data_IF_650452543717
#
_entry.id   IF_650452543717
#
_cell.length_a   1.000
_cell.length_b   1.000
_cell.length_c   1.000
_cell.angle_alpha   90.00
_cell.angle_beta   90.00
_cell.angle_gamma   90.00
#
_symmetry.space_group_name_H-M   'P 1'
#
loop_
_entity.id
_entity.type
_entity.pdbx_description
1 polymer ?
#
# COMPACT_ATOMS: atom_id res chain seq x y z
N UNK A 1 10.67 68.61 -3.38
CA UNK A 1 11.89 68.53 -4.22
C UNK A 1 11.99 67.63 -4.83
N UNK A 2 12.22 67.88 -6.17
CA UNK A 2 13.81 67.99 -7.22
C UNK A 2 14.30 66.55 -6.86
N UNK A 3 14.73 66.16 -8.02
CA UNK A 3 15.31 66.49 -9.24
C UNK A 3 15.96 64.94 -9.79
N UNK A 4 15.41 64.29 -10.88
CA UNK A 4 16.65 64.82 -12.59
C UNK A 4 17.72 63.99 -12.36
N UNK A 5 17.87 63.40 -13.10
CA UNK A 5 18.40 63.11 -14.59
C UNK A 5 19.75 62.14 -13.91
N UNK A 6 20.22 61.54 -15.28
CA UNK A 6 21.06 61.35 -16.71
C UNK A 6 22.57 59.73 -15.94
N UNK A 7 22.35 58.86 -17.28
CA UNK A 7 23.79 58.02 -17.70
C UNK A 7 24.77 58.77 -18.13
N UNK A 8 25.99 58.11 -17.71
CA UNK A 8 26.19 57.22 -19.54
C UNK A 8 27.31 55.82 -19.41
N UNK A 9 26.63 55.65 -20.98
CA UNK A 9 27.59 54.60 -21.56
C UNK A 9 28.85 54.13 -21.62
N UNK A 10 29.29 53.13 -21.62
CA UNK A 10 30.49 52.49 -21.80
C UNK A 10 30.54 50.97 -22.80
N UNK A 11 30.28 51.22 -24.71
CA UNK A 11 30.46 50.35 -25.43
C UNK A 11 31.35 49.90 -25.26
N UNK A 12 32.40 48.74 -25.15
CA UNK A 12 33.77 48.16 -25.79
C UNK A 12 33.14 47.18 -27.02
N UNK A 13 33.74 47.39 -28.24
CA UNK A 13 33.41 46.37 -29.36
C UNK A 13 34.80 45.25 -29.35
N UNK A 14 34.59 43.94 -28.88
CA UNK A 14 35.41 43.26 -29.44
C UNK A 14 35.23 42.59 -31.14
N UNK A 15 36.38 42.37 -31.76
CA UNK A 15 36.25 42.33 -32.84
C UNK A 15 35.73 40.24 -33.21
N UNK A 16 35.32 40.00 -33.94
CA UNK A 16 34.54 38.61 -34.20
C UNK A 16 36.08 38.01 -34.67
N UNK A 17 36.68 36.77 -34.31
CA UNK A 17 37.28 36.04 -35.26
C UNK A 17 36.63 35.09 -36.45
N UNK A 18 37.25 35.24 -37.47
CA UNK A 18 36.91 34.18 -38.51
C UNK A 18 37.57 32.82 -37.96
N UNK A 19 35.94 32.18 -37.69
CA UNK A 19 36.09 30.82 -37.67
C UNK A 19 36.01 30.07 -39.24
N UNK A 20 36.75 29.57 -39.78
CA UNK A 20 36.63 29.18 -41.21
C UNK A 20 35.80 28.04 -41.28
N UNK A 21 34.92 28.51 -42.04
CA UNK A 21 34.16 27.71 -42.98
C UNK A 21 33.97 25.80 -42.88
N UNK A 22 35.08 25.50 -43.01
CA UNK A 22 35.59 24.00 -43.09
C UNK A 22 35.77 23.56 -42.03
N UNK A 23 35.19 23.73 -40.87
CA UNK A 23 35.50 22.60 -39.63
C UNK A 23 33.58 22.68 -39.25
N UNK A 24 33.25 23.56 -39.85
CA UNK A 24 31.61 22.99 -39.46
C UNK A 24 30.88 22.20 -40.15
N UNK A 25 31.63 21.98 -41.52
CA UNK A 25 31.15 21.42 -42.48
C UNK A 25 31.64 19.39 -42.32
N UNK A 26 32.42 19.24 -41.33
CA UNK A 26 33.06 17.83 -40.88
C UNK A 26 32.35 17.39 -39.97
N UNK A 27 31.72 18.28 -38.74
CA UNK A 27 31.01 18.05 -37.52
C UNK A 27 29.57 17.41 -37.89
N UNK A 28 28.72 18.10 -38.98
CA UNK A 28 27.58 18.02 -39.36
C UNK A 28 27.49 16.52 -40.27
N UNK A 29 28.76 16.30 -41.01
CA UNK A 29 28.52 14.95 -41.70
C UNK A 29 28.37 13.83 -41.24
N UNK A 30 29.89 13.86 -40.27
CA UNK A 30 29.86 12.90 -38.75
C UNK A 30 28.94 12.19 -38.06
N UNK A 31 27.98 13.57 -37.57
CA UNK A 31 26.52 13.33 -36.86
C UNK A 31 25.18 12.66 -37.33
N UNK A 32 25.19 13.06 -38.81
CA UNK A 32 24.55 12.48 -39.36
C UNK A 32 24.47 10.96 -39.84
N UNK A 33 25.35 10.35 -40.46
CA UNK A 33 26.21 9.32 -40.64
C UNK A 33 26.03 8.20 -38.91
N UNK A 34 26.40 8.61 -38.11
CA UNK A 34 25.87 8.23 -36.69
C UNK A 34 24.41 8.33 -36.07
N UNK A 35 23.58 9.08 -36.35
CA UNK A 35 22.50 8.98 -36.40
C UNK A 35 21.45 7.98 -37.39
N UNK A 36 22.12 7.89 -38.67
CA UNK A 36 21.30 6.49 -39.69
C UNK A 36 21.67 5.57 -38.95
N UNK A 37 22.57 5.25 -38.71
CA UNK A 37 23.19 4.13 -38.11
C UNK A 37 22.60 3.33 -36.81
N UNK A 38 22.24 4.17 -35.76
CA UNK A 38 21.45 3.82 -35.07
C UNK A 38 19.97 3.66 -35.38
N UNK A 39 19.12 4.67 -35.83
CA UNK A 39 17.96 4.33 -36.08
C UNK A 39 18.12 3.07 -36.61
N UNK A 40 18.73 2.44 -37.66
CA UNK A 40 18.16 0.97 -38.67
C UNK A 40 19.30 -0.49 -37.69
N UNK A 41 19.86 -0.09 -36.24
CA UNK A 41 19.99 -0.98 -35.93
C UNK A 41 18.76 -1.34 -34.49
N UNK A 42 17.95 -0.11 -34.48
CA UNK A 42 16.70 -0.01 -33.50
C UNK A 42 15.54 -0.20 -33.71
N UNK A 43 15.31 -0.31 -35.61
CA UNK A 43 14.53 -0.97 -36.36
C UNK A 43 14.22 -2.35 -36.33
N UNK A 44 15.67 -3.16 -36.75
CA UNK A 44 15.74 -4.21 -37.14
C UNK A 44 15.28 -5.56 -35.78
N UNK A 45 15.83 -4.70 -34.64
CA UNK A 45 15.69 -5.38 -33.32
C UNK A 45 13.97 -5.78 -32.78
N UNK A 46 13.78 -4.56 -33.09
CA UNK A 46 12.03 -4.40 -32.61
C UNK A 46 11.12 -5.61 -33.57
N UNK A 47 11.90 -6.48 -34.53
CA UNK A 47 10.86 -7.25 -35.58
C UNK A 47 11.10 -8.71 -35.04
N UNK A 48 11.72 -9.62 -33.96
CA UNK A 48 11.91 -10.76 -33.95
C UNK A 48 11.68 -11.50 -32.69
N UNK A 49 11.13 -10.48 -31.67
CA UNK A 49 11.11 -10.95 -30.40
C UNK A 49 9.86 -10.79 -30.00
N UNK A 50 8.45 -10.48 -30.65
CA UNK A 50 7.37 -10.29 -30.40
C UNK A 50 5.99 -11.39 -31.00
N UNK A 51 6.60 -12.45 -30.59
CA UNK A 51 5.30 -13.06 -30.86
C UNK A 51 5.37 -13.81 -29.63
N UNK A 52 4.50 -13.22 -28.38
CA UNK A 52 4.04 -14.04 -27.09
C UNK A 52 3.40 -15.49 -27.66
N UNK A 53 4.16 -16.08 -27.69
CA UNK A 53 3.65 -17.72 -27.71
C UNK A 53 3.52 -17.95 -26.03
N UNK A 54 2.17 -17.66 -26.10
CA UNK A 54 1.27 -18.12 -24.60
C UNK A 54 0.97 -19.31 -24.77
N UNK A 55 1.95 -20.43 -24.01
CA UNK A 55 1.93 -21.53 -23.76
C UNK A 55 1.09 -21.40 -22.41
N UNK A 56 -0.36 -21.62 -22.23
CA UNK A 56 -1.16 -21.76 -21.13
C UNK A 56 -0.78 -23.64 -19.98
N UNK A 57 0.15 -23.09 -19.96
CA UNK A 57 0.77 -24.26 -18.58
C UNK A 57 -0.43 -24.45 -17.79
N UNK A 58 -1.03 -25.31 -17.67
CA UNK A 58 -2.01 -25.67 -16.51
C UNK A 58 -1.46 -26.31 -15.62
N UNK A 59 -0.81 -25.30 -14.58
CA UNK A 59 -0.19 -25.52 -13.28
C UNK A 59 -0.70 -25.97 -12.38
N UNK A 60 -0.96 -27.63 -12.38
CA UNK A 60 -1.88 -28.55 -11.55
C UNK A 60 -0.87 -28.60 -9.73
N UNK A 61 -0.57 -26.95 -9.71
CA UNK A 61 0.41 -26.74 -8.71
C UNK A 61 -0.14 -26.74 -7.18
N UNK A 62 -0.06 -27.88 -6.48
CA UNK A 62 -0.38 -27.66 -4.97
C UNK A 62 0.58 -26.80 -4.35
N UNK A 63 0.87 -25.83 -4.20
CA UNK A 63 1.31 -25.10 -3.03
C UNK A 63 1.12 -25.48 -1.59
N UNK A 64 2.45 -26.47 -1.27
CA UNK A 64 2.64 -27.40 0.28
C UNK A 64 2.25 -26.36 1.13
N UNK A 65 1.14 -25.74 1.76
CA UNK A 65 1.49 -25.38 2.79
C UNK A 65 1.50 -26.19 4.80
N UNK A 66 1.39 -27.07 4.12
CA UNK A 66 1.78 -28.55 5.15
C UNK A 66 3.22 -28.15 5.72
N UNK A 67 4.26 -27.54 5.04
CA UNK A 67 5.40 -27.51 5.44
C UNK A 67 6.22 -25.97 5.71
N UNK A 68 4.98 -24.92 6.03
CA UNK A 68 5.15 -24.08 6.32
C UNK A 68 5.77 -23.68 8.14
N UNK A 69 6.73 -22.78 8.70
CA UNK A 69 6.60 -22.82 9.60
C UNK A 69 6.64 -21.06 10.33
N UNK A 70 5.85 -21.00 11.28
CA UNK A 70 5.77 -19.35 12.04
C UNK A 70 6.76 -19.14 13.34
N UNK A 71 7.53 -18.15 13.20
CA UNK A 71 8.28 -17.39 14.03
C UNK A 71 7.64 -16.14 14.96
N UNK A 72 7.35 -16.36 16.10
CA UNK A 72 7.11 -15.05 16.64
C UNK A 72 8.14 -14.12 16.85
N UNK A 73 8.01 -13.00 16.36
CA UNK A 73 9.34 -12.41 16.59
C UNK A 73 9.17 -11.27 17.58
N UNK A 74 7.75 -11.17 18.33
CA UNK A 74 7.33 -10.21 19.34
C UNK A 74 7.02 -8.98 18.54
N UNK A 75 6.67 -7.47 19.19
CA UNK A 75 5.98 -6.11 18.94
C UNK A 75 7.53 -5.45 18.51
N UNK A 76 6.82 -4.25 17.87
CA UNK A 76 7.63 -3.13 17.34
C UNK A 76 8.32 -2.15 18.42
N UNK A 77 9.03 -1.83 18.42
CA UNK A 77 9.48 -0.78 19.08
C UNK A 77 9.54 0.44 18.44
N UNK A 78 9.89 1.87 18.93
CA UNK A 78 11.24 2.45 18.74
C UNK A 78 11.30 3.15 20.05
N UNK A 79 13.02 2.57 19.93
CA UNK A 79 13.99 2.80 21.09
C UNK A 79 14.70 3.69 21.11
N UNK A 80 14.09 4.99 20.07
CA UNK A 80 14.75 6.47 20.24
C UNK A 80 14.04 7.27 20.38
N UNK A 81 12.60 7.25 20.04
CA UNK A 81 11.82 8.52 20.12
C UNK A 81 10.71 8.82 21.43
N UNK A 82 10.81 7.34 21.92
CA UNK A 82 9.69 7.08 22.82
C UNK A 82 9.95 5.77 24.05
N UNK A 83 10.42 6.38 24.97
CA UNK A 83 10.93 5.60 26.33
C UNK A 83 9.32 4.66 27.21
N UNK A 84 8.22 5.73 26.77
CA UNK A 84 7.52 4.76 27.50
C UNK A 84 6.49 3.94 26.38
N UNK A 85 6.41 3.92 24.99
CA UNK A 85 6.03 2.91 24.26
C UNK A 85 4.81 4.08 23.21
N UNK A 86 5.08 4.20 21.64
CA UNK A 86 4.15 4.40 20.95
C UNK A 86 3.69 3.33 20.75
N UNK A 87 2.19 3.26 20.66
CA UNK A 87 0.84 2.71 20.34
C UNK A 87 0.23 3.08 18.90
N UNK A 88 0.11 1.82 18.26
CA UNK A 88 -0.34 1.92 16.57
C UNK A 88 -2.07 0.84 16.87
N UNK A 89 -2.99 1.47 16.28
CA UNK A 89 -3.37 0.60 16.23
C UNK A 89 -3.77 -0.50 14.66
N UNK A 90 -2.43 -1.34 14.59
CA UNK A 90 -2.57 -1.68 12.92
C UNK A 90 -2.13 -1.05 11.96
N UNK A 91 -2.59 -1.91 10.83
CA UNK A 91 -2.19 -1.09 9.35
C UNK A 91 -1.48 -2.05 8.49
N UNK A 92 -1.60 -1.59 7.20
CA UNK A 92 -1.33 -1.85 6.19
C UNK A 92 0.25 -1.37 5.95
N UNK A 93 0.96 -2.00 5.01
CA UNK A 93 2.63 -1.31 4.31
C UNK A 93 2.73 -1.73 3.22
N UNK A 94 3.87 -1.35 2.36
CA UNK A 94 4.66 -1.99 1.45
C UNK A 94 6.20 -1.64 1.43
N UNK A 95 6.67 -1.73 0.51
CA UNK A 95 7.93 -1.96 0.31
C UNK A 95 8.26 -1.23 -0.74
N UNK A 96 8.80 0.38 -0.80
CA UNK A 96 9.34 0.90 -2.37
C UNK A 96 10.45 1.69 -2.03
N UNK A 97 11.15 1.88 -3.09
CA UNK A 97 12.68 2.93 -2.98
C UNK A 97 13.67 2.14 -1.91
N UNK A 98 13.42 1.25 -1.90
CA UNK A 98 14.41 0.52 -0.77
C UNK A 98 14.37 0.81 1.02
N UNK A 99 12.75 0.85 0.87
CA UNK A 99 12.13 1.78 2.37
C UNK A 99 10.48 0.49 2.44
N UNK A 100 10.86 0.02 3.97
CA UNK A 100 9.99 -0.86 4.20
C UNK A 100 8.52 0.62 5.19
N UNK A 101 7.92 0.80 3.95
CA UNK A 101 6.78 2.00 4.91
C UNK A 101 5.69 0.79 5.38
N UNK A 102 5.23 1.63 6.65
CA UNK A 102 3.98 0.99 7.51
C UNK A 102 3.43 2.60 7.45
N UNK A 103 1.48 1.79 7.41
CA UNK A 103 0.52 2.89 7.89
C UNK A 103 0.30 2.58 8.99
N UNK A 104 -0.32 3.48 9.71
CA UNK A 104 -1.27 3.18 10.42
C UNK A 104 -2.56 3.73 10.79
N UNK A 105 -3.65 3.07 11.29
CA UNK A 105 -4.48 3.97 11.65
C UNK A 105 -4.46 4.62 12.85
N UNK A 106 -5.49 4.07 14.35
CA UNK A 106 -5.32 5.18 15.22
C UNK A 106 -3.56 4.93 15.86
N UNK A 107 -3.12 6.50 16.85
CA UNK A 107 -1.92 6.12 16.75
C UNK A 107 -1.90 7.30 18.02
N UNK A 108 -0.97 6.60 19.29
CA UNK A 108 -0.22 7.28 20.96
C UNK A 108 0.50 7.40 21.00
N UNK A 109 1.02 8.59 21.67
CA UNK A 109 1.88 8.72 22.75
C UNK A 109 1.62 9.15 23.97
N UNK A 110 2.18 8.57 24.76
CA UNK A 110 1.73 8.61 26.40
C UNK A 110 3.17 9.49 27.50
N UNK A 111 4.31 9.23 27.48
CA UNK A 111 5.16 10.07 27.87
C UNK A 111 5.22 11.14 28.39
N UNK A 112 4.27 12.39 27.91
CA UNK A 112 4.28 13.67 28.05
C UNK A 112 3.21 13.85 28.24
N UNK A 113 1.81 13.14 28.62
CA UNK A 113 0.54 12.68 28.36
C UNK A 113 -0.28 12.16 27.20
N UNK A 114 -1.27 12.05 27.36
CA UNK A 114 -2.28 11.19 25.79
C UNK A 114 -2.20 12.54 25.00
N UNK A 115 -1.82 12.05 23.59
CA UNK A 115 -1.41 12.68 22.55
C UNK A 115 -2.14 11.36 21.34
N UNK A 116 -2.85 11.83 20.78
CA UNK A 116 -3.59 10.91 19.42
C UNK A 116 -3.79 11.32 17.99
N UNK A 117 -3.27 10.55 16.87
CA UNK A 117 -3.95 10.39 15.77
C UNK A 117 -4.93 9.78 15.24
N UNK A 118 -5.32 9.75 14.22
CA UNK A 118 -6.48 8.97 13.29
C UNK A 118 -5.23 8.20 12.28
N UNK A 119 -4.27 8.83 12.04
CA UNK A 119 -3.67 7.92 10.96
C UNK A 119 -2.21 8.48 11.26
N UNK A 120 -0.69 7.73 11.05
CA UNK A 120 0.36 7.40 11.17
C UNK A 120 0.68 6.44 10.42
N UNK A 121 2.46 7.33 10.16
CA UNK A 121 3.50 6.45 8.58
C UNK A 121 4.48 6.10 9.62
N UNK A 122 5.25 5.56 9.89
CA UNK A 122 6.75 5.13 10.08
C UNK A 122 7.84 4.25 8.76
N UNK A 123 8.68 3.50 9.16
CA UNK A 123 9.50 2.82 8.74
C UNK A 123 10.24 1.94 9.37
N UNK A 124 9.85 0.53 8.36
CA UNK A 124 10.20 -0.92 9.45
C UNK A 124 11.60 -0.70 9.17
N UNK A 125 13.12 -1.03 9.87
CA UNK A 125 14.24 -1.37 9.70
C UNK A 125 15.15 -0.41 9.06
N UNK A 126 14.86 1.25 9.10
CA UNK A 126 15.31 2.32 8.58
C UNK A 126 16.67 2.36 8.94
N UNK A 127 16.98 2.21 10.44
CA UNK A 127 18.11 2.28 11.48
C UNK A 127 18.36 0.66 11.20
N UNK A 128 18.18 -0.52 11.08
CA UNK A 128 18.40 -1.48 11.45
C UNK A 128 17.78 -2.19 10.29
N UNK A 129 18.62 -2.35 9.28
CA UNK A 129 17.62 -3.46 8.02
C UNK A 129 17.65 -4.88 8.47
N UNK A 130 18.15 -5.47 9.47
CA UNK A 130 18.41 -7.01 9.63
C UNK A 130 17.14 -6.74 10.77
N UNK A 131 16.33 -5.83 11.55
CA UNK A 131 15.56 -6.03 12.99
C UNK A 131 14.21 -5.40 12.06
N UNK A 132 13.49 -5.71 11.62
CA UNK A 132 11.99 -5.74 11.80
C UNK A 132 11.61 -5.24 12.50
N UNK A 133 11.72 -5.24 13.50
CA UNK A 133 11.03 -4.74 14.86
C UNK A 133 11.56 -3.19 15.28
N UNK A 134 12.38 -2.58 14.07
CA UNK A 134 12.93 -1.42 14.56
C UNK A 134 11.89 -0.60 14.11
N UNK A 135 11.77 0.42 14.62
CA UNK A 135 10.43 1.50 13.82
C UNK A 135 11.18 2.30 13.71
N UNK A 136 11.03 3.87 12.88
CA UNK A 136 11.16 4.69 12.66
C UNK A 136 9.84 5.73 12.59
N UNK A 137 9.24 6.59 13.45
CA UNK A 137 7.88 6.91 13.50
C UNK A 137 7.85 8.57 13.18
N UNK A 138 7.26 8.92 12.00
CA UNK A 138 7.30 10.22 10.86
C UNK A 138 6.44 10.84 11.76
N UNK A 139 6.07 12.52 11.88
CA UNK A 139 4.72 13.24 12.39
C UNK A 139 5.23 13.49 14.15
N UNK A 140 6.01 12.80 14.87
CA UNK A 140 6.75 12.94 16.20
C UNK A 140 7.82 14.29 16.20
N UNK A 141 7.07 15.03 17.22
CA UNK A 141 7.95 16.52 17.64
C UNK A 141 8.80 16.52 18.99
N UNK A 142 9.64 16.68 19.47
CA UNK A 142 9.75 16.92 21.37
C UNK A 142 11.59 16.18 21.30
N UNK A 143 11.99 16.10 22.43
CA UNK A 143 13.25 15.39 22.70
C UNK A 143 13.14 13.88 22.90
N UNK A 144 14.05 13.17 22.12
CA UNK A 144 14.25 11.94 22.50
C UNK A 144 13.68 11.16 23.92
N UNK A 145 13.11 10.41 23.53
CA UNK A 145 12.18 9.78 24.52
C UNK A 145 10.99 9.66 25.05
N UNK A 146 11.18 11.54 24.71
CA UNK A 146 9.44 12.10 25.06
C UNK A 146 8.92 13.03 23.61
N UNK A 147 9.35 12.58 22.57
CA UNK A 147 8.70 12.99 21.08
C UNK A 147 7.24 12.38 21.52
N UNK A 148 5.92 13.85 20.89
CA UNK A 148 4.65 13.63 21.11
C UNK A 148 4.33 13.72 19.77
N UNK A 149 2.91 13.52 18.90
CA UNK A 149 2.44 13.85 17.52
C UNK A 149 2.47 14.89 17.32
N UNK A 150 2.78 15.68 15.92
CA UNK A 150 2.33 17.01 16.37
C UNK A 150 1.20 17.22 16.02
N UNK A 151 0.20 16.75 15.44
CA UNK A 151 -1.28 17.09 15.27
C UNK A 151 -1.44 17.21 13.82
N UNK A 152 -0.15 16.86 13.31
CA UNK A 152 -0.18 16.92 11.56
C UNK A 152 -0.23 15.35 11.21
N UNK A 153 -1.31 15.15 10.60
CA UNK A 153 -1.65 13.86 10.13
C UNK A 153 -1.35 13.44 9.09
N UNK A 154 -0.82 12.51 8.17
CA UNK A 154 -0.56 12.38 6.58
C UNK A 154 -2.36 12.43 6.20
N UNK A 155 -3.35 12.11 6.76
CA UNK A 155 -4.05 12.52 5.59
C UNK A 155 -5.69 12.78 6.42
N UNK A 156 -6.32 13.47 6.09
CA UNK A 156 -7.51 14.17 6.87
C UNK A 156 -8.68 14.77 5.88
N UNK A 157 -9.57 15.23 6.85
CA UNK A 157 -10.74 15.57 6.17
C UNK A 157 -10.56 16.70 5.05
N UNK A 158 -11.21 16.62 3.99
CA UNK A 158 -11.24 17.36 2.71
C UNK A 158 -12.54 18.58 2.43
N UNK A 159 -12.39 19.51 2.22
CA UNK A 159 -14.06 20.37 1.74
C UNK A 159 -15.17 20.38 2.76
N UNK A 160 -16.31 19.67 2.46
CA UNK A 160 -17.20 19.47 3.96
C UNK A 160 -17.00 18.52 4.96
N UNK A 161 -15.95 17.78 4.76
CA UNK A 161 -15.59 16.94 5.71
C UNK A 161 -15.26 17.43 7.27
N UNK A 162 -14.64 18.75 6.87
CA UNK A 162 -14.46 19.10 7.90
C UNK A 162 -15.15 19.54 9.21
N UNK A 163 -16.74 20.13 8.50
CA UNK A 163 -17.91 20.26 9.24
C UNK A 163 -18.58 18.77 10.25
N UNK A 164 -17.73 17.85 9.63
CA UNK A 164 -18.29 16.85 10.87
C UNK A 164 -17.34 16.48 12.17
N UNK A 165 -16.12 17.60 11.81
CA UNK A 165 -15.32 18.17 13.25
C UNK A 165 -14.18 16.82 13.37
N UNK A 166 -13.68 16.81 14.67
CA UNK A 166 -12.62 16.01 15.05
C UNK A 166 -13.08 14.72 14.81
N UNK A 167 -14.05 14.02 14.60
CA UNK A 167 -14.50 12.77 14.96
C UNK A 167 -14.66 12.14 13.28
N UNK A 168 -14.13 12.98 12.42
CA UNK A 168 -14.02 12.43 10.71
C UNK A 168 -11.92 11.70 10.83
N UNK A 169 -12.47 10.28 10.65
CA UNK A 169 -11.49 9.78 10.74
C UNK A 169 -10.83 9.24 8.96
N UNK A 170 -9.77 8.76 8.64
CA UNK A 170 -9.25 8.02 7.42
C UNK A 170 -8.18 6.71 7.93
N UNK A 171 -9.17 5.84 8.41
CA UNK A 171 -8.44 4.70 9.28
C UNK A 171 -7.61 3.78 8.38
N UNK A 172 -6.28 3.81 7.98
CA UNK A 172 -5.45 3.49 7.21
C UNK A 172 -5.23 1.82 7.52
N UNK A 173 -6.26 0.80 7.36
CA UNK A 173 -6.09 -0.13 7.57
C UNK A 173 -5.65 -1.46 6.27
N UNK A 174 -6.31 -0.86 5.30
CA UNK A 174 -5.48 -1.75 4.08
C UNK A 174 -3.44 -1.62 3.65
N UNK A 175 -3.55 -2.70 3.52
CA UNK A 175 -2.14 -3.14 2.75
C UNK A 175 -1.97 -1.58 1.87
N UNK A 176 -0.67 -1.33 1.06
CA UNK A 176 -0.45 -0.20 0.11
C UNK A 176 0.33 -0.99 -1.07
N UNK A 177 0.38 -0.84 -1.96
CA UNK A 177 0.83 -1.13 -3.12
C UNK A 177 2.09 -0.14 -3.88
N UNK A 178 3.26 -1.20 -4.22
CA UNK A 178 4.14 -0.21 -5.13
C UNK A 178 3.66 0.02 -6.38
N UNK A 179 3.62 1.28 -6.61
CA UNK A 179 3.59 1.62 -8.25
C UNK A 179 4.31 1.27 -9.17
N UNK A 180 3.90 1.45 -10.65
CA UNK A 180 5.59 0.72 -11.38
C UNK A 180 6.41 2.33 -11.32
N UNK A 181 5.88 3.54 -11.02
CA UNK A 181 7.11 4.57 -11.16
C UNK A 181 8.00 4.62 -10.20
N UNK A 182 8.02 3.32 -9.46
CA UNK A 182 9.49 3.28 -8.42
C UNK A 182 9.57 4.07 -7.06
N UNK A 183 8.38 5.18 -7.40
CA UNK A 183 8.69 6.25 -6.07
C UNK A 183 7.27 6.38 -4.67
N UNK A 184 6.00 5.35 -5.91
CA UNK A 184 4.82 6.22 -4.98
C UNK A 184 4.34 4.44 -4.56
N UNK A 185 3.63 4.60 -3.28
CA UNK A 185 2.60 4.01 -2.90
C UNK A 185 1.25 3.78 -2.61
N UNK A 186 0.37 3.37 -3.11
CA UNK A 186 -1.22 3.81 -3.26
C UNK A 186 -1.91 2.73 -2.15
N UNK A 187 -2.77 3.26 -1.22
CA UNK A 187 -3.78 2.43 -0.95
C UNK A 187 -5.45 3.35 -1.08
N UNK A 188 -6.22 2.21 -0.82
CA UNK A 188 -7.43 2.57 -0.74
C UNK A 188 -7.90 2.55 1.01
N UNK A 189 -8.35 3.42 1.59
CA UNK A 189 -9.14 3.41 3.14
C UNK A 189 -10.53 3.77 3.48
N UNK A 190 -10.95 3.31 4.02
CA UNK A 190 -11.97 4.04 4.74
C UNK A 190 -12.26 5.40 5.13
N UNK A 191 -13.16 6.18 5.12
CA UNK A 191 -13.69 7.51 5.84
C UNK A 191 -14.82 7.53 6.59
N UNK A 192 -15.34 7.11 7.68
CA UNK A 192 -15.92 7.02 8.46
C UNK A 192 -16.20 8.39 9.49
N UNK A 193 -17.07 7.94 10.57
CA UNK A 193 -17.33 8.61 11.83
C UNK A 193 -16.66 8.00 13.27
N UNK A 194 -15.08 8.13 13.69
CA UNK A 194 -14.77 7.45 14.58
C UNK A 194 -15.81 7.03 15.72
N UNK A 195 -16.74 8.34 16.43
CA UNK A 195 -17.47 8.29 17.25
C UNK A 195 -18.90 7.51 17.33
N UNK A 196 -18.92 7.05 16.03
CA UNK A 196 -19.85 5.64 16.14
C UNK A 196 -19.41 4.59 15.01
N UNK A 197 -18.20 4.78 15.09
CA UNK A 197 -17.78 3.91 13.52
C UNK A 197 -18.73 3.47 12.20
N UNK A 198 -19.49 4.45 11.72
CA UNK A 198 -20.29 4.92 10.75
C UNK A 198 -19.45 4.73 9.61
N UNK A 199 -19.11 4.26 8.80
CA UNK A 199 -18.69 4.17 7.39
C UNK A 199 -19.46 5.32 6.28
N UNK A 200 -18.34 6.08 5.68
CA UNK A 200 -19.17 7.31 5.14
C UNK A 200 -19.39 6.82 3.71
N UNK A 201 -17.76 6.35 2.78
CA UNK A 201 -17.25 6.10 2.09
C UNK A 201 -15.91 5.93 2.06
N UNK A 202 -15.03 4.84 0.75
CA UNK A 202 -13.14 5.14 0.50
C UNK A 202 -12.83 5.50 0.24
N UNK A 203 -11.62 6.36 -0.03
CA UNK A 203 -11.02 7.02 -0.79
C UNK A 203 -9.54 6.69 -0.68
N UNK A 204 -9.02 6.63 -2.38
CA UNK A 204 -7.46 6.12 -2.78
C UNK A 204 -6.59 7.37 -2.24
N UNK A 205 -5.87 7.20 -1.58
CA UNK A 205 -4.45 7.71 -1.26
C UNK A 205 -2.86 7.43 -1.93
N UNK A 206 -2.12 7.95 -2.44
CA UNK A 206 -0.86 8.15 -2.82
C UNK A 206 -0.12 8.60 -1.43
N UNK A 207 1.11 7.87 -1.55
CA UNK A 207 2.34 8.51 -0.97
C UNK A 207 3.22 8.45 -1.55
N UNK A 208 4.45 9.42 -1.75
CA UNK A 208 5.43 9.48 -1.92
C UNK A 208 6.54 8.83 -1.08
N UNK A 209 7.12 7.98 -1.12
CA UNK A 209 8.38 7.16 -0.21
C UNK A 209 9.71 8.21 -0.68
N UNK A 210 9.91 8.91 0.54
CA UNK A 210 11.05 9.60 0.40
C UNK A 210 12.46 9.51 1.66
N UNK A 211 13.24 9.73 1.62
CA UNK A 211 14.56 9.39 2.44
C UNK A 211 14.08 10.39 3.48
N UNK A 212 14.18 9.34 5.11
CA UNK A 212 13.59 10.26 6.29
C UNK A 212 14.75 11.35 6.40
N UNK A 213 15.71 11.25 6.35
CA UNK A 213 16.56 12.56 6.63
C UNK A 213 16.04 13.90 5.74
N UNK A 214 15.72 13.69 4.90
CA UNK A 214 14.83 14.80 4.13
C UNK A 214 13.16 15.30 4.72
N UNK A 215 13.03 14.64 5.53
CA UNK A 215 11.81 15.27 6.09
C UNK A 215 11.95 15.51 7.60
N UNK A 216 11.70 16.88 8.01
CA UNK A 216 11.81 17.36 9.20
C UNK A 216 11.30 16.72 10.49
N UNK A 217 11.77 17.05 11.48
CA UNK A 217 10.99 16.52 12.51
C UNK A 217 9.63 17.27 12.78
N UNK A 218 8.54 16.30 13.18
CA UNK A 218 7.50 16.57 13.02
C UNK A 218 6.44 16.80 12.09
N UNK A 219 6.89 16.54 11.02
CA UNK A 219 6.36 16.46 9.65
C UNK A 219 5.91 14.77 9.15
N UNK A 220 5.30 14.29 8.27
CA UNK A 220 5.00 13.39 7.35
C UNK A 220 5.79 13.46 6.36
N UNK A 221 6.08 12.63 5.64
CA UNK A 221 6.29 12.01 4.10
C UNK A 221 4.87 12.83 3.44
N UNK A 222 5.39 13.28 1.65
CA UNK A 222 3.86 13.86 1.18
C UNK A 222 3.13 12.55 0.84
N UNK A 223 1.43 12.95 1.21
CA UNK A 223 0.85 12.26 1.33
C UNK A 223 -0.34 13.20 0.10
N UNK A 224 -1.43 12.28 -0.92
CA UNK A 224 -2.42 12.88 -1.49
C UNK A 224 -3.61 11.86 -1.77
N UNK A 225 -4.47 12.72 -1.59
CA UNK A 225 -6.04 11.85 -1.48
C UNK A 225 -6.06 12.13 -3.49
N UNK A 226 -6.55 10.91 -4.01
CA UNK A 226 -6.81 10.83 -5.56
C UNK A 226 -8.20 11.63 -5.76
N UNK A 227 -8.28 11.70 -6.91
CA UNK A 227 -9.63 11.58 -7.69
C UNK A 227 -10.59 12.87 -6.70
N UNK A 228 -11.80 13.17 -6.58
CA UNK A 228 -12.30 14.15 -5.70
C UNK A 228 -12.35 13.78 -4.38
N UNK A 229 -11.75 12.89 -3.91
CA UNK A 229 -10.99 12.33 -2.42
C UNK A 229 -12.55 11.29 -1.91
N UNK A 230 -13.41 11.08 -3.12
CA UNK A 230 -14.15 9.57 -2.71
C UNK A 230 -14.60 7.97 -3.97
N UNK A 231 -14.01 7.33 -3.48
CA UNK A 231 -14.39 6.70 -4.47
C UNK A 231 -15.46 5.53 -4.10
N UNK A 232 -16.00 4.31 -3.31
CA UNK A 232 -17.27 3.96 -3.01
C UNK A 232 -17.46 4.65 -1.92
N UNK A 233 -19.12 4.18 -1.72
CA UNK A 233 -19.86 4.36 -0.31
C UNK A 233 -19.80 3.22 0.36
N UNK A 234 -20.68 3.65 1.39
CA UNK A 234 -20.50 2.31 2.70
C UNK A 234 -21.47 1.21 2.30
N UNK A 235 -23.11 1.38 1.39
CA UNK A 235 -23.70 0.46 0.97
C UNK A 235 -23.15 0.01 -0.37
N UNK A 236 -21.95 0.15 -0.78
CA UNK A 236 -21.07 -0.44 -2.00
C UNK A 236 -20.16 -1.36 -1.43
N UNK A 237 -19.52 -2.05 -2.63
CA UNK A 237 -18.50 -2.86 -2.12
C UNK A 237 -17.44 -1.95 -2.15
N UNK A 238 -16.86 -2.11 -1.33
CA UNK A 238 -14.98 -1.37 -0.46
C UNK A 238 -14.24 -1.54 -1.51
N UNK A 239 -14.14 -1.31 -3.16
CA UNK A 239 -13.15 -1.66 -3.86
C UNK A 239 -11.83 -1.21 -3.50
N UNK A 240 -10.46 -1.82 -3.27
CA UNK A 240 -9.24 -1.90 -2.59
C UNK A 240 -9.06 -1.50 -1.32
N UNK A 241 -10.28 -1.92 -0.45
CA UNK A 241 -10.26 -2.33 1.33
C UNK A 241 -9.39 -3.25 1.23
N UNK A 242 -9.69 -4.31 0.66
CA UNK A 242 -8.78 -5.86 0.95
C UNK A 242 -7.57 -5.93 0.41
N UNK A 243 -7.52 -5.25 -0.77
CA UNK A 243 -5.96 -5.00 -1.07
C UNK A 243 -6.13 -4.40 -2.87
N UNK A 244 -4.78 -3.91 -3.05
CA UNK A 244 -4.51 -3.13 -4.11
C UNK A 244 -3.46 -4.47 -4.99
N UNK A 245 -3.52 -4.15 -6.40
CA UNK A 245 -2.35 -4.88 -6.89
C UNK A 245 -2.19 -4.39 -8.57
N UNK A 246 -1.20 -3.88 -8.65
CA UNK A 246 -0.31 -3.36 -9.98
C UNK A 246 0.25 -4.26 -11.13
N UNK A 247 -0.85 -4.54 -11.93
CA UNK A 247 0.25 -5.35 -12.69
C UNK A 247 0.51 -4.98 -14.03
N UNK A 248 1.73 -5.64 -14.81
CA UNK A 248 2.74 -5.33 -15.50
C UNK A 248 1.59 -5.36 -16.98
N UNK A 249 0.75 -5.66 -16.68
CA UNK A 249 -0.44 -5.82 -18.15
C UNK A 249 -1.34 -4.25 -18.50
N UNK A 250 -1.06 -3.21 -17.55
CA UNK A 250 -1.32 -1.97 -17.37
C UNK A 250 -2.55 -1.65 -16.32
N UNK A 251 -2.85 -2.53 -16.15
CA UNK A 251 -4.05 -2.83 -14.59
C UNK A 251 -3.72 -2.17 -13.18
N UNK A 252 -4.31 -1.42 -12.93
CA UNK A 252 -4.38 -1.39 -11.14
C UNK A 252 -5.41 -2.22 -10.66
N UNK A 253 -5.74 -3.34 -9.90
CA UNK A 253 -6.26 -4.30 -9.38
C UNK A 253 -6.82 -3.64 -8.41
N UNK A 254 -8.08 -3.69 -7.97
CA UNK A 254 -8.81 -3.53 -6.66
C UNK A 254 -9.50 -4.52 -6.07
N UNK A 255 -9.43 -5.32 -4.98
CA UNK A 255 -9.68 -6.11 -4.30
C UNK A 255 -11.07 -5.60 -3.02
N UNK A 256 -12.13 -5.58 -3.41
CA UNK A 256 -12.81 -5.51 -2.26
C UNK A 256 -13.40 -6.59 -1.46
N UNK A 257 -14.22 -6.94 -0.38
CA UNK A 257 -14.67 -7.78 0.50
C UNK A 257 -15.61 -7.41 1.35
N UNK A 258 -16.87 -8.45 1.75
CA UNK A 258 -17.83 -8.24 2.24
C UNK A 258 -18.20 -9.80 2.91
N UNK A 259 -18.99 -9.71 3.52
CA UNK A 259 -19.15 -11.07 4.66
C UNK A 259 -19.52 -11.85 3.97
N UNK A 260 -19.49 -11.83 2.44
CA UNK A 260 -19.40 -13.36 1.39
C UNK A 260 -18.36 -13.81 0.93
N UNK A 261 -17.53 -12.83 0.75
CA UNK A 261 -16.34 -13.11 0.13
C UNK A 261 -15.48 -12.22 -0.44
N UNK A 262 -14.61 -12.38 -1.37
CA UNK A 262 -13.82 -11.34 -1.88
C UNK A 262 -14.01 -11.36 -3.96
N UNK A 263 -14.42 -9.64 -4.31
CA UNK A 263 -14.24 -9.00 -5.49
C UNK A 263 -13.88 -8.43 -6.04
N UNK A 264 -13.33 -8.19 -7.13
CA UNK A 264 -12.56 -7.78 -8.07
C UNK A 264 -13.07 -6.51 -9.05
N UNK A 265 -12.04 -5.51 -8.83
CA UNK A 265 -12.44 -4.65 -10.07
C UNK A 265 -11.05 -4.06 -10.32
N UNK A 266 -10.89 -3.75 -11.46
CA UNK A 266 -9.91 -3.00 -12.22
C UNK A 266 -10.05 -1.76 -13.12
N UNK A 267 -9.39 -0.76 -12.83
CA UNK A 267 -8.70 0.69 -13.60
C UNK A 267 -7.27 0.21 -14.51
N UNK A 268 -7.42 1.16 -15.62
CA UNK A 268 -6.09 1.72 -16.04
C UNK A 268 -4.57 2.47 -15.18
N UNK A 269 -3.82 2.12 -14.79
CA UNK A 269 -2.82 2.33 -13.50
C UNK A 269 -2.45 3.23 -14.04
N UNK A 270 -2.80 4.65 -15.06
CA UNK A 270 -2.39 5.65 -15.30
C UNK A 270 -3.21 7.03 -13.87
N UNK A 271 -2.15 7.97 -13.90
CA UNK A 271 -2.48 8.54 -12.93
C UNK A 271 -3.94 9.62 -13.16
N UNK A 272 -4.33 9.32 -13.84
CA UNK A 272 -5.91 10.26 -14.97
C UNK A 272 -6.65 9.37 -14.61
N UNK A 273 -6.98 7.79 -14.63
CA UNK A 273 -7.73 7.17 -14.19
C UNK A 273 -7.58 6.00 -13.05
N UNK A 274 -6.90 6.19 -12.14
CA UNK A 274 -6.50 5.16 -10.92
C UNK A 274 -7.76 6.06 -9.91
N UNK A 275 -8.31 6.71 -10.11
CA UNK A 275 -9.26 7.55 -9.19
C UNK A 275 -10.80 7.66 -9.79
N UNK A 276 -10.50 7.69 -10.91
CA UNK A 276 -11.73 8.17 -12.36
C UNK A 276 -12.48 6.75 -11.95
N UNK A 277 -13.63 7.11 -11.19
CA UNK A 277 -15.04 5.34 -10.90
C UNK A 277 -15.13 5.47 -12.99
N UNK A 278 -15.63 6.17 -13.34
CA UNK A 278 -15.74 6.46 -15.27
C UNK A 278 -14.92 5.08 -15.85
N UNK A 279 -13.77 4.67 -15.45
CA UNK A 279 -12.76 3.59 -15.83
C UNK A 279 -12.57 2.46 -15.39
N UNK A 280 -13.03 1.86 -14.44
CA UNK A 280 -13.28 1.32 -13.62
C UNK A 280 -14.07 -0.01 -14.15
N UNK A 281 -13.84 -1.09 -14.51
CA UNK A 281 -14.40 -2.21 -14.89
C UNK A 281 -14.09 -3.50 -13.28
N UNK A 282 -15.42 -4.44 -13.23
CA UNK A 282 -16.09 -5.00 -12.52
C UNK A 282 -16.15 -6.75 -12.86
N UNK A 283 -15.57 -7.51 -12.21
CA UNK A 283 -15.28 -8.81 -12.96
C UNK A 283 -16.93 -9.41 -11.92
N UNK A 284 -17.14 -10.28 -12.91
CA UNK A 284 -18.27 -11.03 -12.15
C UNK A 284 -18.05 -12.47 -12.43
N UNK A 285 -17.56 -13.29 -11.75
CA UNK A 285 -17.24 -14.35 -11.60
C UNK A 285 -18.44 -16.03 -11.92
N UNK A 286 -19.74 -15.19 -12.06
CA UNK A 286 -20.74 -16.26 -12.33
C UNK A 286 -20.85 -15.85 -13.83
N UNK A 287 -21.19 -15.05 -14.21
CA UNK A 287 -20.57 -14.62 -15.55
C UNK A 287 -19.56 -14.66 -16.55
N UNK A 288 -18.69 -14.69 -15.68
CA UNK A 288 -17.06 -14.35 -16.56
C UNK A 288 -16.64 -13.64 -17.05
N UNK A 289 -17.64 -12.29 -16.73
CA UNK A 289 -17.81 -11.44 -17.79
C UNK A 289 -17.20 -9.93 -16.69
N UNK A 290 -16.48 -8.78 -17.00
CA UNK A 290 -15.70 -7.72 -16.70
C UNK A 290 -17.45 -6.86 -17.18
N UNK A 291 -17.77 -6.06 -16.82
CA UNK A 291 -18.55 -5.21 -16.58
C UNK A 291 -18.60 -3.69 -15.73
N UNK A 292 -19.41 -3.02 -16.85
CA UNK A 292 -19.54 -1.55 -16.16
C UNK A 292 -19.87 -1.21 -14.99
N UNK A 293 -21.32 -2.12 -14.26
CA UNK A 293 -22.14 -1.69 -13.14
C UNK A 293 -21.32 -2.51 -12.04
N UNK A 294 -20.76 -1.37 -10.59
CA UNK A 294 -20.16 -2.48 -9.64
C UNK A 294 -21.37 -3.79 -9.08
N UNK A 295 -21.00 -4.71 -8.77
CA UNK A 295 -21.58 -5.87 -7.86
C UNK A 295 -21.86 -5.41 -6.69
N UNK A 296 -23.58 -6.08 -6.19
CA UNK A 296 -23.92 -5.13 -5.05
C UNK A 296 -22.84 -5.84 -4.04
N UNK A 297 -23.18 -5.36 -2.89
CA UNK A 297 -22.40 -5.80 -1.17
C UNK A 297 -23.21 -6.74 -1.11
N UNK A 298 -22.51 -7.51 -0.33
CA UNK A 298 -23.19 -8.80 0.68
C UNK A 298 -23.68 -9.59 -0.34
N UNK A 299 -23.29 -9.70 -1.62
CA UNK A 299 -24.34 -10.88 -2.53
C UNK A 299 -22.79 -11.44 -2.67
N UNK A 300 -23.18 -13.12 -2.88
CA UNK A 300 -22.19 -14.14 -3.61
C UNK A 300 -21.55 -13.97 -4.71
N UNK A 301 -22.39 -13.40 -5.31
CA UNK A 301 -22.61 -13.15 -7.25
C UNK A 301 -21.32 -12.41 -7.31
N UNK A 302 -20.37 -12.79 -8.41
CA UNK A 302 -19.19 -11.81 -8.83
C UNK A 302 -17.88 -12.42 -8.02
N UNK A 303 -17.82 -12.95 -6.66
CA UNK A 303 -17.25 -13.29 -5.64
C UNK A 303 -15.76 -13.96 -6.63
N UNK A 304 -15.11 -13.90 -6.47
CA UNK A 304 -13.75 -14.62 -7.22
C UNK A 304 -13.12 -15.74 -5.84
N UNK A 305 -13.60 -15.68 -4.71
CA UNK A 305 -13.45 -16.49 -3.64
C UNK A 305 -14.69 -16.15 -2.69
N UNK A 306 -15.49 -17.16 -2.22
CA UNK A 306 -16.26 -17.36 -1.66
C UNK A 306 -16.08 -17.90 0.01
N UNK A 307 -15.97 -17.17 0.72
CA UNK A 307 -15.39 -17.30 2.14
C UNK A 307 -16.22 -16.08 3.31
N UNK A 308 -16.44 -16.97 4.44
CA UNK A 308 -17.06 -16.58 5.38
C UNK A 308 -16.74 -17.55 6.47
N UNK A 309 -16.75 -16.57 8.33
CA UNK A 309 -16.86 -17.91 9.28
C UNK A 309 -18.13 -16.88 10.10
N UNK A 310 -18.43 -18.03 11.18
CA UNK A 310 -19.13 -17.74 12.22
C UNK A 310 -18.51 -16.47 13.46
N UNK A 311 -18.81 -15.25 13.36
CA UNK A 311 -18.28 -14.21 14.46
C UNK A 311 -18.36 -14.97 15.69
N UNK A 312 -17.47 -14.31 16.94
CA UNK A 312 -17.24 -14.67 17.95
C UNK A 312 -18.72 -15.22 18.51
N UNK A 313 -19.11 -16.08 19.55
CA UNK A 313 -19.79 -16.20 20.53
C UNK A 313 -21.14 -17.00 20.03
N UNK A 314 -20.98 -17.38 18.38
CA UNK A 314 -22.12 -18.35 17.57
C UNK A 314 -23.21 -17.35 17.79
N UNK A 315 -23.58 -15.88 17.57
CA UNK A 315 -24.27 -15.27 17.69
C UNK A 315 -24.94 -15.21 16.18
N UNK A 316 -24.68 -15.85 15.04
CA UNK A 316 -25.31 -16.04 13.91
C UNK A 316 -24.95 -14.83 12.96
N UNK A 317 -23.69 -13.65 13.33
CA UNK A 317 -22.88 -13.17 12.82
C UNK A 317 -21.88 -13.71 11.96
N UNK A 318 -22.10 -13.50 10.78
CA UNK A 318 -20.86 -14.09 9.62
C UNK A 318 -19.72 -12.83 9.63
N UNK A 319 -18.67 -13.01 9.31
CA UNK A 319 -17.53 -12.38 9.18
C UNK A 319 -16.92 -12.94 7.81
N UNK A 320 -16.44 -11.55 7.22
CA UNK A 320 -15.87 -11.84 5.89
C UNK A 320 -14.50 -11.92 5.97
N UNK A 321 -13.94 -11.52 4.54
CA UNK A 321 -12.26 -11.45 4.98
C UNK A 321 -12.15 -9.65 5.17
N UNK A 322 -12.25 -9.17 6.11
CA UNK A 322 -12.25 -7.64 6.30
C UNK A 322 -10.85 -7.08 5.25
N UNK A 323 -9.67 -7.12 5.90
CA UNK A 323 -9.00 -6.76 5.54
C UNK A 323 -7.32 -7.62 4.86
N UNK A 324 -6.63 -7.35 4.18
CA UNK A 324 -5.61 -8.66 3.62
C UNK A 324 -5.00 -7.78 2.67
N UNK A 325 -4.42 -8.63 1.91
CA UNK A 325 -3.00 -8.28 1.30
C UNK A 325 -3.07 -9.07 -0.28
N UNK A 326 -2.39 -8.35 -1.18
CA UNK A 326 -1.91 -9.12 -2.62
C UNK A 326 -1.20 -9.17 -2.99
N UNK A 327 -0.46 -10.22 -3.53
CA UNK A 327 1.04 -9.69 -4.43
C UNK A 327 1.51 -10.92 -5.14
N UNK A 328 2.32 -10.20 -5.93
CA UNK A 328 2.87 -12.10 -7.15
C UNK A 328 4.15 -12.39 -6.46
N UNK A 329 4.09 -13.29 -5.46
CA UNK A 329 5.05 -14.02 -5.10
C UNK A 329 6.22 -14.79 -5.85
N UNK A 330 7.15 -14.23 -6.07
CA UNK A 330 8.83 -14.50 -6.84
C UNK A 330 8.55 -15.96 -6.47
N UNK A 331 8.95 -16.55 -5.45
CA UNK A 331 8.81 -17.95 -5.02
C UNK A 331 8.05 -19.11 -5.30
N UNK A 332 6.75 -19.17 -5.21
CA UNK A 332 5.83 -19.54 -5.52
C UNK A 332 5.61 -19.78 -7.14
N UNK A 333 5.96 -18.43 -7.79
CA UNK A 333 5.72 -17.87 -9.05
C UNK A 333 4.01 -17.92 -9.46
N UNK A 334 3.38 -17.27 -8.41
CA UNK A 334 1.69 -16.90 -8.97
C UNK A 334 1.73 -15.84 -7.72
N UNK A 335 0.49 -15.64 -7.93
CA UNK A 335 -0.47 -14.41 -7.07
C UNK A 335 -0.69 -15.19 -6.26
N UNK A 336 -0.51 -14.34 -4.63
CA UNK A 336 -0.88 -15.12 -3.94
C UNK A 336 -1.58 -14.02 -2.57
N UNK A 337 -3.03 -14.35 -2.03
CA UNK A 337 -3.21 -13.39 -1.23
C UNK A 337 -3.54 -14.15 0.48
N UNK A 338 -3.10 -13.38 1.24
CA UNK A 338 -3.15 -13.66 3.05
C UNK A 338 -4.45 -12.65 3.71
N UNK A 339 -4.68 -13.07 4.32
CA UNK A 339 -5.61 -12.28 5.43
C UNK A 339 -6.17 -12.44 6.75
N UNK A 340 -6.37 -11.40 7.27
CA UNK A 340 -6.33 -11.69 9.18
C UNK A 340 -8.14 -12.20 9.16
N UNK A 341 -8.55 -13.05 9.99
CA UNK A 341 -10.38 -13.01 10.09
C UNK A 341 -10.51 -11.99 11.91
N UNK A 342 -10.16 -11.00 11.66
CA UNK A 342 -10.19 -10.13 12.73
C UNK A 342 -11.83 -10.09 12.88
N UNK A 343 -11.85 -10.38 14.55
CA UNK A 343 -12.63 -9.96 15.43
C UNK A 343 -13.47 -11.36 15.78
N UNK A 344 -12.54 -12.84 15.44
CA UNK A 344 -13.33 -14.04 15.87
C UNK A 344 -11.65 -14.41 16.68
N UNK A 345 -10.43 -14.90 16.14
CA UNK A 345 -9.37 -15.61 16.84
C UNK A 345 -8.14 -15.34 15.76
N UNK A 346 -8.63 -14.23 14.72
CA UNK A 346 -7.10 -13.95 14.09
C UNK A 346 -6.47 -14.52 13.57
N UNK A 347 -6.97 -15.93 12.65
CA UNK A 347 -6.53 -17.06 12.40
C UNK A 347 -5.79 -15.85 10.77
N UNK A 348 -4.33 -16.35 10.27
CA UNK A 348 -4.21 -16.11 9.40
C UNK A 348 -4.58 -16.98 7.92
N UNK A 349 -5.25 -16.49 6.84
CA UNK A 349 -6.00 -17.05 5.82
C UNK A 349 -5.01 -17.41 4.54
N UNK A 350 -4.69 -18.20 4.03
CA UNK A 350 -3.77 -17.95 3.05
C UNK A 350 -4.48 -18.57 1.62
N UNK A 351 -4.59 -17.97 0.03
CA UNK A 351 -5.07 -18.83 -0.98
C UNK A 351 -3.90 -18.12 -2.02
N UNK A 352 -4.40 -18.94 -3.08
CA UNK A 352 -3.58 -18.14 -4.61
C UNK A 352 -4.05 -18.84 -5.32
N UNK A 353 -3.79 -17.73 -6.62
CA UNK A 353 -4.31 -18.48 -8.13
C UNK A 353 -3.44 -18.97 -8.71
N UNK A 354 -4.71 -20.03 -9.15
CA UNK A 354 -4.28 -21.43 -10.07
C UNK A 354 -3.94 -21.03 -11.55
N UNK A 355 -4.16 -19.70 -11.63
CA UNK A 355 -3.78 -19.51 -13.04
C UNK A 355 -3.04 -17.49 -12.98
N UNK A 356 -2.28 -17.44 -14.23
CA UNK A 356 -2.00 -15.79 -14.19
C UNK A 356 -2.72 -14.73 -14.23
N UNK A 357 -3.98 -15.02 -14.49
CA UNK A 357 -5.26 -14.36 -14.52
C UNK A 357 -6.12 -14.40 -12.96
N UNK A 358 -5.86 -12.74 -12.30
CA UNK A 358 -6.51 -12.66 -10.99
C UNK A 358 -8.31 -12.65 -11.37
N UNK A 359 -8.95 -13.01 -12.64
CA UNK A 359 -10.50 -13.37 -12.31
C UNK A 359 -10.40 -14.92 -12.49
N UNK A 360 -8.87 -15.47 -12.35
CA UNK A 360 -9.51 -17.39 -12.41
C UNK A 360 -9.50 -17.61 -11.52
N UNK A 361 -9.23 -18.84 -11.43
CA UNK A 361 -9.47 -19.92 -10.33
C UNK A 361 -8.63 -19.66 -9.14
N UNK A 362 -9.02 -19.34 -8.22
CA UNK A 362 -8.50 -19.32 -6.15
C UNK A 362 -8.01 -20.52 -5.99
N UNK A 363 -6.96 -21.04 -4.98
CA UNK A 363 -7.09 -22.41 -4.08
C UNK A 363 -8.26 -21.93 -3.31
N UNK A 364 -8.86 -22.99 -2.66
CA UNK A 364 -9.53 -23.30 -1.18
C UNK A 364 -8.52 -22.54 -0.23
N UNK A 365 -9.04 -20.96 0.73
CA UNK A 365 -8.70 -21.26 1.62
C UNK A 365 -8.03 -21.82 2.71
N UNK A 366 -6.98 -21.70 3.22
CA UNK A 366 -6.29 -22.11 3.86
C UNK A 366 -5.00 -21.63 5.29
N UNK A 367 -6.10 -22.23 6.54
CA UNK A 367 -5.75 -21.10 7.98
C UNK A 367 -3.90 -22.02 8.04
N UNK A 368 -3.07 -20.40 8.19
CA UNK A 368 -2.11 -21.02 8.58
C UNK A 368 -1.47 -20.84 10.00
N UNK A 369 -1.49 -19.80 10.50
CA UNK A 369 -1.61 -19.08 11.70
C UNK A 369 -2.26 -18.86 12.48
N UNK A 370 -2.65 -18.97 14.14
CA UNK A 370 -3.65 -18.26 14.73
C UNK A 370 -1.96 -17.48 15.61
N UNK A 371 -2.58 -16.25 15.96
CA UNK A 371 -1.48 -15.30 16.33
C UNK A 371 -1.34 -15.70 18.26
N UNK A 372 -0.81 -16.27 18.93
CA UNK A 372 -1.27 -15.80 20.57
C UNK A 372 -1.56 -14.81 21.15
N UNK A 373 -1.83 -14.45 22.11
CA UNK A 373 -2.05 -13.46 22.74
C UNK A 373 -0.97 -12.85 23.60
N UNK A 374 -0.49 -12.11 23.22
CA UNK A 374 0.72 -11.69 24.50
C UNK A 374 0.24 -12.10 26.04
N UNK A 375 1.34 -11.98 26.61
CA UNK A 375 1.30 -12.28 28.30
C UNK A 375 0.90 -10.95 28.84
N UNK A 376 1.50 -9.83 28.09
CA UNK A 376 1.73 -8.29 28.04
C UNK A 376 0.13 -7.95 28.07
N UNK A 377 -1.05 -8.53 27.30
CA UNK A 377 -2.00 -8.08 27.19
C UNK A 377 -3.13 -8.91 28.53
N UNK A 378 -2.41 -8.99 29.00
CA UNK A 378 -3.35 -9.66 30.39
C UNK A 378 -3.84 -8.82 31.00
N UNK A 379 -3.48 -7.86 31.04
CA UNK A 379 -4.39 -6.67 32.28
C UNK A 379 -5.00 -5.79 31.65
N UNK A 380 -5.51 -6.20 29.86
CA UNK A 380 -6.37 -5.50 29.42
C UNK A 380 -7.30 -7.01 28.84
N UNK A 381 -8.33 -7.43 29.50
CA UNK A 381 -8.80 -8.43 28.81
C UNK A 381 -10.06 -8.01 27.76
N UNK A 382 -10.52 -7.10 28.37
CA UNK A 382 -11.35 -6.63 27.31
C UNK A 382 -10.47 -5.78 25.45
N UNK A 383 -9.60 -5.75 25.56
CA UNK A 383 -9.08 -5.85 24.51
C UNK A 383 -7.77 -6.86 24.16
N UNK A 384 -8.10 -8.23 24.64
CA UNK A 384 -7.71 -9.22 24.41
C UNK A 384 -7.74 -10.01 23.36
N UNK A 385 -7.76 -9.43 22.21
CA UNK A 385 -7.98 -9.80 21.12
C UNK A 385 -6.37 -9.23 19.49
N UNK A 386 -6.65 -9.64 18.72
CA UNK A 386 -5.46 -9.58 17.28
C UNK A 386 -6.39 -9.40 16.29
N UNK A 387 -5.93 -8.64 15.39
CA UNK A 387 -6.38 -8.11 14.12
C UNK A 387 -5.33 -6.96 13.40
N UNK A 388 -6.31 -6.43 11.83
CA UNK A 388 -5.43 -5.85 10.78
C UNK A 388 -4.22 -6.26 10.74
N UNK A 389 -4.60 -7.94 10.12
CA UNK A 389 -3.28 -8.98 9.93
C UNK A 389 -2.91 -8.31 8.56
N UNK A 390 -1.66 -7.95 8.14
CA UNK A 390 -0.93 -8.08 7.01
C UNK A 390 0.26 -8.74 6.56
N UNK A 391 0.53 -8.26 5.60
CA UNK A 391 1.58 -9.21 4.78
C UNK A 391 2.51 -8.30 4.23
N UNK A 392 4.15 -8.66 4.32
CA UNK A 392 5.18 -7.45 3.77
C UNK A 392 5.94 -7.86 3.44
N UNK A 393 5.69 -8.91 1.67
CA UNK A 393 6.79 -9.27 0.86
C UNK A 393 7.51 -8.74 0.23
N UNK A 394 8.02 -7.18 0.52
CA UNK A 394 9.16 -6.88 0.08
C UNK A 394 10.28 -7.05 1.24
N UNK A 395 9.70 -7.91 2.59
CA UNK A 395 11.18 -7.68 3.49
C UNK A 395 11.99 -8.59 2.87
N UNK A 396 11.52 -10.02 2.57
CA UNK A 396 12.85 -10.92 1.98
C UNK A 396 12.13 -10.72 0.21
N UNK A 397 13.22 -10.32 -0.45
CA UNK A 397 13.11 -10.36 -2.08
C UNK A 397 13.11 -11.33 -2.41
N UNK A 398 13.72 -13.03 -1.84
CA UNK A 398 13.76 -14.32 -2.60
C UNK A 398 12.05 -14.73 -2.30
N UNK A 399 11.69 -14.10 -1.46
CA UNK A 399 10.32 -15.04 -0.88
C UNK A 399 10.31 -16.05 -0.31
N UNK A 400 11.59 -16.42 0.02
CA UNK A 400 11.28 -17.83 0.90
C UNK A 400 10.65 -17.47 2.18
N UNK A 401 11.02 -16.31 3.09
CA UNK A 401 10.19 -16.14 3.74
C UNK A 401 9.52 -14.98 4.03
N UNK A 402 8.10 -14.81 4.56
CA UNK A 402 7.12 -13.33 4.54
C UNK A 402 7.50 -12.60 5.57
N UNK A 403 7.24 -11.62 5.95
CA UNK A 403 6.84 -11.14 7.79
C UNK A 403 5.52 -10.50 7.36
N UNK A 404 5.11 -11.05 8.27
CA UNK A 404 3.28 -10.33 8.67
C UNK A 404 3.40 -9.56 9.88
N UNK A 405 2.76 -8.76 10.24
CA UNK A 405 1.99 -7.43 11.01
C UNK A 405 1.01 -7.79 11.59
N UNK A 406 0.26 -7.18 12.83
CA UNK A 406 -0.85 -7.57 13.32
C UNK A 406 -0.98 -6.86 14.48
N UNK A 407 -2.04 -5.55 14.43
CA UNK A 407 -2.48 -5.34 15.95
C UNK A 407 -2.71 -5.96 16.89
N UNK A 408 -1.99 -5.77 18.10
CA UNK A 408 -1.67 -7.02 19.65
C UNK A 408 -2.81 -6.48 19.93
N UNK A 409 -3.61 -6.92 21.29
CA UNK A 409 -4.29 -5.98 21.88
C UNK A 409 -4.77 -4.97 21.74
N UNK A 410 -4.93 -4.52 20.48
CA UNK A 410 -5.23 -2.51 20.29
C UNK A 410 -4.14 -1.68 20.45
N UNK A 411 -3.38 -2.24 21.34
CA UNK A 411 -2.07 -1.19 21.83
C UNK A 411 -0.90 -2.05 20.87
N UNK A 412 -0.50 -3.01 20.71
CA UNK A 412 0.72 -3.30 19.73
C UNK A 412 1.05 -3.60 18.59
N UNK A 413 1.54 -3.20 18.38
CA UNK A 413 2.00 -4.05 16.50
C UNK A 413 3.19 -5.57 16.35
N UNK A 414 2.53 -6.27 16.74
CA UNK A 414 3.24 -7.19 16.84
C UNK A 414 3.61 -8.07 15.41
N UNK A 415 4.87 -8.87 15.09
CA UNK A 415 5.34 -9.15 13.71
C UNK A 415 5.21 -10.80 13.66
N UNK A 416 5.76 -11.56 12.69
CA UNK A 416 6.10 -13.18 12.54
C UNK A 416 6.28 -13.15 11.82
N UNK A 417 7.56 -14.38 11.68
CA UNK A 417 8.23 -14.82 10.18
C UNK A 417 7.45 -16.01 9.62
N UNK A 418 6.44 -15.87 8.37
CA UNK A 418 6.27 -17.39 7.92
C UNK A 418 7.92 -17.79 6.81
N UNK A 419 8.10 -19.23 7.37
CA UNK A 419 9.43 -19.81 6.26
C UNK A 419 8.64 -20.86 5.27
N UNK A 420 8.67 -20.38 4.01
CA UNK A 420 8.00 -21.66 3.06
C UNK A 420 9.43 -22.87 3.02
N UNK A 421 8.72 -24.17 2.94
CA UNK A 421 9.58 -24.95 2.53
C UNK A 421 10.31 -25.31 1.59
#
# INVERSE_FOLDING_TARGET
>A
MRGLDHLPTSLTHSRPNNISFRSLLAITITFLASLCMTTLIFTTYKSVFTLPVVFSVNYDHHLPFTAASVEDLGFVNDPVFHDGGIYHDGGGGASQNGYHVQIFADSATNSSGFNFVHNSVAYFGYRDPDNPLNLYQFGLKGPEGKAVFSGIVPVGPEGNETDVGPIFAVWMLSGMTPMPDGQTILGVFPCLNEGNSTDFYNTMVQMNVTDPSTVSPGESPPFKRLGNGRLFYANEVYYGTFALEAKPDGYLYLYGSDVTGIKVARTPSTQSSIADRNQYTYYNSATKTWQKDPLTKDEEEGNIITWSREGPKGNGTRVGPNVGDVWYSNYHKTTVMLWNDAGIDATFWFSYAKTDKVEGLWSEPVAIWTPPIPPQCASFPELNFNYQGHAHPGWDPTGKTLLISYASCANFVSMARITWA
#
